data_IF_676321822104
#
_entry.id   IF_676321822104
#
_cell.length_a   1.000
_cell.length_b   1.000
_cell.length_c   1.000
_cell.angle_alpha   90.00
_cell.angle_beta   90.00
_cell.angle_gamma   90.00
#
_symmetry.space_group_name_H-M   'P 1'
#
loop_
_entity.id
_entity.type
_entity.pdbx_description
1 polymer ?
#
# COMPACT_ATOMS: atom_id res chain seq x y z
N UNK A 1 3.46 -25.30 -5.10
CA UNK A 1 2.91 -24.21 -5.81
C UNK A 1 5.07 -23.13 -5.24
N UNK A 2 5.47 -23.15 -6.37
CA UNK A 2 7.09 -22.16 -6.34
C UNK A 2 7.02 -20.52 -6.56
N UNK A 3 6.93 -20.49 -5.74
CA UNK A 3 7.40 -18.97 -6.10
C UNK A 3 8.67 -18.08 -5.97
N UNK A 4 9.07 -16.74 -6.84
CA UNK A 4 10.09 -16.32 -6.54
C UNK A 4 9.54 -14.75 -6.64
N UNK A 5 10.36 -13.86 -6.41
CA UNK A 5 10.31 -12.63 -5.85
C UNK A 5 11.61 -11.76 -7.11
N UNK A 6 11.14 -10.41 -7.61
CA UNK A 6 11.72 -9.57 -7.91
C UNK A 6 11.54 -8.28 -7.18
N UNK A 7 12.97 -7.84 -6.89
CA UNK A 7 12.88 -5.96 -6.72
C UNK A 7 12.31 -5.25 -6.88
N UNK A 8 11.30 -4.78 -6.50
CA UNK A 8 11.00 -3.64 -7.02
C UNK A 8 11.58 -1.97 -6.92
N UNK A 9 12.56 -1.95 -5.92
CA UNK A 9 12.96 -0.53 -5.45
C UNK A 9 12.62 0.05 -4.32
N UNK A 10 13.22 1.55 -3.53
CA UNK A 10 12.78 2.29 -2.80
C UNK A 10 11.51 2.71 -2.73
N UNK A 11 10.92 3.16 -3.25
CA UNK A 11 9.28 3.53 -3.81
C UNK A 11 8.42 2.21 -3.55
N UNK A 12 8.97 1.01 -3.71
CA UNK A 12 7.83 0.26 -3.54
C UNK A 12 7.79 -0.65 -1.47
N UNK A 13 8.76 0.22 -1.10
CA UNK A 13 9.31 0.26 0.01
C UNK A 13 8.18 0.99 0.99
N UNK A 14 7.58 -0.30 2.29
CA UNK A 14 7.16 0.41 3.44
C UNK A 14 7.40 1.96 4.03
N UNK A 15 8.47 1.99 4.48
CA UNK A 15 8.97 3.27 4.53
C UNK A 15 8.66 4.48 3.58
N UNK A 16 9.16 4.26 2.33
CA UNK A 16 8.73 5.12 1.33
C UNK A 16 7.23 5.65 1.53
N UNK A 17 6.35 4.28 1.60
CA UNK A 17 5.21 4.49 1.39
C UNK A 17 4.51 5.43 2.69
N UNK A 18 4.97 4.53 3.81
CA UNK A 18 4.58 5.05 5.15
C UNK A 18 4.72 6.67 5.46
N UNK A 19 5.84 7.08 4.88
CA UNK A 19 6.33 8.65 4.81
C UNK A 19 5.64 9.16 3.82
N UNK A 20 4.75 8.73 3.14
CA UNK A 20 4.27 9.72 1.86
C UNK A 20 2.64 9.65 2.92
N UNK A 21 2.11 8.98 3.81
CA UNK A 21 1.28 8.98 4.12
C UNK A 21 1.17 10.06 5.31
N UNK A 22 2.29 9.74 5.88
CA UNK A 22 2.62 10.65 7.08
C UNK A 22 2.13 12.16 6.73
N UNK A 23 3.00 12.25 5.85
CA UNK A 23 3.29 13.53 5.12
C UNK A 23 1.81 14.11 4.31
N UNK A 24 1.04 13.25 3.63
CA UNK A 24 -0.27 13.50 3.21
C UNK A 24 -0.60 14.16 4.61
N UNK A 25 -1.17 13.30 5.81
CA UNK A 25 -2.43 13.39 6.32
C UNK A 25 -1.74 15.09 8.00
N UNK A 26 -0.51 15.13 7.22
CA UNK A 26 0.05 16.22 8.44
C UNK A 26 -0.49 17.21 8.40
N UNK A 27 -1.77 17.19 9.25
CA UNK A 27 -2.75 18.52 9.30
C UNK A 27 -2.83 19.22 10.80
N UNK A 28 -2.35 18.39 11.98
CA UNK A 28 -2.40 18.63 13.37
C UNK A 28 -3.70 18.13 14.40
N UNK A 29 -4.41 17.56 13.33
CA UNK A 29 -5.43 17.13 14.10
C UNK A 29 -5.83 16.07 14.70
N UNK A 30 -4.62 14.94 14.35
CA UNK A 30 -4.48 13.96 14.94
C UNK A 30 -3.64 13.93 16.34
N UNK A 31 -3.72 12.76 17.32
CA UNK A 31 -2.94 12.62 18.87
C UNK A 31 -2.08 11.49 17.87
N UNK A 32 -0.67 11.40 18.07
CA UNK A 32 -0.15 10.72 17.52
C UNK A 32 0.13 9.12 17.50
N UNK A 33 -0.86 8.67 18.48
CA UNK A 33 -1.34 7.29 18.26
C UNK A 33 -2.37 7.11 17.25
N UNK A 34 -3.55 8.24 17.23
CA UNK A 34 -3.95 8.37 15.93
C UNK A 34 -3.55 8.33 14.16
N UNK A 35 -2.35 9.17 14.46
CA UNK A 35 -1.67 9.65 13.02
C UNK A 35 -0.74 8.45 12.71
N UNK A 36 -0.59 7.36 13.91
CA UNK A 36 0.18 6.08 13.40
C UNK A 36 -0.91 5.02 13.21
N UNK A 37 -1.81 4.80 13.55
CA UNK A 37 -2.96 4.10 13.60
C UNK A 37 -3.51 4.19 11.70
N UNK A 38 -3.58 5.62 11.74
CA UNK A 38 -4.19 5.75 10.17
C UNK A 38 -2.98 5.83 9.27
N UNK A 39 -1.96 6.01 9.51
CA UNK A 39 -1.05 5.98 8.45
C UNK A 39 -0.59 3.85 7.94
N UNK A 40 -1.02 3.09 9.51
CA UNK A 40 -0.97 1.84 9.24
C UNK A 40 -1.95 1.47 8.54
N UNK A 41 -3.42 1.97 8.34
CA UNK A 41 -4.52 1.57 7.92
C UNK A 41 -5.06 1.91 6.48
N UNK A 42 -4.00 2.90 6.04
CA UNK A 42 -3.55 3.99 4.66
C UNK A 42 -2.63 3.05 4.48
N UNK A 43 -1.54 2.27 5.00
CA UNK A 43 -0.34 1.18 4.31
C UNK A 43 -1.17 0.35 3.45
N UNK A 44 -1.60 -0.22 4.81
CA UNK A 44 -2.84 -1.74 4.35
C UNK A 44 -3.58 -1.41 3.04
N UNK A 45 -4.20 -0.37 3.50
CA UNK A 45 -5.32 -0.18 2.27
C UNK A 45 -4.54 0.10 0.84
N UNK A 46 -3.54 1.02 0.76
CA UNK A 46 -2.74 0.81 -0.63
C UNK A 46 -2.51 -0.29 -0.77
N UNK A 47 -1.72 -1.17 -0.01
CA UNK A 47 -1.28 -2.48 -0.63
C UNK A 47 -2.57 -3.40 -1.22
N UNK A 48 -3.71 -3.75 -0.59
CA UNK A 48 -4.55 -4.00 -0.72
C UNK A 48 -4.96 -3.50 -2.29
N UNK A 49 -4.93 -2.04 -2.45
CA UNK A 49 -6.02 -1.44 -3.80
C UNK A 49 -4.45 -1.59 -5.01
N UNK A 50 -2.86 -2.07 -4.42
CA UNK A 50 -2.01 -2.25 -5.43
C UNK A 50 -2.30 -3.65 -5.89
N UNK A 51 -2.51 -4.63 -4.80
CA UNK A 51 -2.75 -6.35 -5.30
C UNK A 51 -3.70 -6.40 -5.99
N UNK A 52 -4.89 -5.84 -6.20
CA UNK A 52 -5.90 -5.73 -6.82
C UNK A 52 -5.86 -5.32 -8.06
N UNK A 53 -5.02 -4.28 -8.22
CA UNK A 53 -4.04 -4.07 -9.85
C UNK A 53 -3.75 -5.24 -10.58
N UNK A 54 -2.68 -6.17 -9.65
CA UNK A 54 -2.04 -6.86 -10.12
C UNK A 54 -2.20 -7.74 -11.09
N UNK A 55 -2.05 -9.15 -11.25
CA UNK A 55 -2.44 -10.31 -11.51
C UNK A 55 -2.46 -11.18 -10.89
N UNK A 56 -4.00 -12.06 -10.78
CA UNK A 56 -4.12 -12.57 -9.43
C UNK A 56 -3.05 -13.62 -8.48
N UNK A 57 -1.97 -14.17 -9.12
CA UNK A 57 -1.01 -14.58 -8.90
C UNK A 57 0.55 -13.81 -7.87
N UNK A 58 0.27 -12.60 -8.36
CA UNK A 58 1.31 -11.77 -7.79
C UNK A 58 0.89 -10.78 -6.65
N UNK A 59 1.71 -10.59 -5.94
CA UNK A 59 1.59 -10.18 -4.58
C UNK A 59 2.42 -8.82 -4.24
N UNK A 60 2.58 -8.23 -3.68
CA UNK A 60 3.35 -7.16 -3.24
C UNK A 60 3.93 -7.21 -1.74
N UNK A 61 5.30 -7.36 -1.92
CA UNK A 61 5.69 -8.05 -0.16
C UNK A 61 6.45 -6.50 0.57
N UNK A 62 5.42 -5.52 0.68
CA UNK A 62 5.85 -4.31 0.96
C UNK A 62 6.93 -3.97 1.72
N UNK A 63 7.19 -5.07 3.03
CA UNK A 63 8.37 -4.70 3.51
C UNK A 63 9.70 -5.33 2.63
N UNK A 64 9.33 -6.28 2.37
CA UNK A 64 11.27 -6.32 0.85
C UNK A 64 10.92 -5.57 0.07
N UNK A 65 10.14 -4.83 -0.24
CA UNK A 65 10.04 -3.73 -1.88
C UNK A 65 9.77 -5.14 -2.47
N UNK A 66 9.37 -6.48 -2.64
CA UNK A 66 9.14 -7.17 -3.29
C UNK A 66 7.83 -7.47 -4.29
N UNK A 67 7.79 -8.04 -5.53
CA UNK A 67 6.89 -8.70 -6.07
C UNK A 67 7.16 -10.20 -6.42
N UNK A 68 6.18 -10.95 -5.50
CA UNK A 68 6.22 -12.46 -5.46
C UNK A 68 5.12 -12.71 -6.44
N UNK A 69 5.58 -13.76 -6.86
CA UNK A 69 4.66 -14.65 -8.39
C UNK A 69 5.34 -15.88 -8.56
N UNK A 70 4.61 -16.93 -9.48
CA UNK A 70 4.87 -18.53 -9.32
C UNK A 70 5.81 -18.29 -10.34
N UNK A 71 6.82 -19.15 -10.29
CA UNK A 71 8.10 -19.56 -11.31
C UNK A 71 7.40 -19.66 -12.33
N UNK A 72 8.08 -19.16 -13.39
CA UNK A 72 7.55 -19.35 -14.73
C UNK A 72 6.40 -18.58 -15.50
N UNK A 73 5.80 -17.79 -14.50
CA UNK A 73 5.02 -17.17 -14.42
C UNK A 73 5.37 -15.80 -15.80
N UNK A 74 4.66 -15.47 -16.99
CA UNK A 74 4.91 -14.98 -18.12
C UNK A 74 4.27 -13.52 -18.14
N UNK A 75 3.31 -13.56 -17.10
CA UNK A 75 2.20 -12.39 -17.56
C UNK A 75 2.75 -10.90 -17.15
N UNK A 76 2.29 -10.44 -18.29
CA UNK A 76 2.96 -9.06 -17.96
C UNK A 76 1.88 -7.84 -16.24
N UNK A 77 3.22 -7.28 -15.94
CA UNK A 77 2.23 -6.57 -14.95
C UNK A 77 2.18 -5.45 -15.22
N UNK A 78 2.21 -4.57 -16.21
CA UNK A 78 1.98 -3.36 -17.06
C UNK A 78 3.37 -2.33 -16.05
N UNK A 79 2.94 -1.38 -16.35
CA UNK A 79 3.25 -0.16 -15.53
C UNK A 79 3.29 -0.04 -14.04
N UNK A 80 3.87 -0.52 -13.47
CA UNK A 80 3.61 -0.70 -11.67
C UNK A 80 3.76 0.63 -11.33
N UNK A 81 4.56 1.51 -11.64
CA UNK A 81 4.55 2.94 -10.97
C UNK A 81 3.11 4.14 -11.68
N UNK A 82 2.58 3.31 -12.45
CA UNK A 82 0.97 4.04 -12.68
C UNK A 82 0.13 3.33 -11.87
N UNK A 83 0.37 1.80 -12.10
CA UNK A 83 -0.22 1.04 -10.69
C UNK A 83 0.08 1.59 -9.25
N UNK A 84 0.92 1.90 -8.86
CA UNK A 84 1.33 2.40 -7.22
C UNK A 84 0.67 3.85 -7.47
N UNK A 85 0.35 5.04 -8.26
CA UNK A 85 -0.56 5.83 -8.47
C UNK A 85 -1.56 5.72 -8.61
N UNK A 86 -2.19 4.44 -9.17
CA UNK A 86 -3.68 4.22 -9.21
C UNK A 86 -3.82 3.70 -8.00
N UNK A 87 -3.24 3.23 -7.26
CA UNK A 87 -3.71 2.79 -5.39
C UNK A 87 -3.90 3.85 -4.50
N UNK A 88 -2.40 5.07 -5.06
CA UNK A 88 -2.96 5.46 -4.05
C UNK A 88 -4.38 6.31 -4.12
N UNK A 89 -4.44 6.81 -5.35
CA UNK A 89 -5.72 7.62 -6.07
C UNK A 89 -6.86 6.90 -5.25
N UNK A 90 -7.06 5.60 -5.15
CA UNK A 90 -8.12 4.73 -4.87
C UNK A 90 -8.47 4.35 -3.70
N UNK A 91 -6.78 4.97 -2.70
CA UNK A 91 -7.13 4.95 -1.10
C UNK A 91 -7.93 6.46 -0.79
N UNK A 92 -7.13 7.50 -1.77
CA UNK A 92 -7.82 8.49 -1.25
C UNK A 92 -9.13 9.12 -1.42
N UNK A 93 -9.73 8.33 -2.29
CA UNK A 93 -11.12 8.75 -2.22
C UNK A 93 -11.99 7.87 -2.03
N UNK A 94 -11.30 6.86 -0.09
CA UNK A 94 -12.05 6.31 0.55
C UNK A 94 -11.22 6.70 2.05
N UNK A 95 -10.77 7.43 1.88
CA UNK A 95 -9.64 7.85 2.57
C UNK A 95 -11.14 8.65 4.10
N UNK A 96 -11.98 9.36 3.67
CA UNK A 96 -13.26 9.78 5.38
C UNK A 96 -13.39 8.38 5.83
N UNK A 97 -13.46 7.17 4.92
CA UNK A 97 -13.99 6.01 5.26
C UNK A 97 -13.34 4.92 6.34
N UNK A 98 -12.13 5.54 5.85
CA UNK A 98 -10.67 4.69 6.39
C UNK A 98 -10.51 5.57 7.89
N UNK A 99 -10.45 6.79 7.41
CA UNK A 99 -10.47 7.51 8.94
C UNK A 99 -11.56 7.25 9.80
N UNK A 100 -12.59 7.37 9.68
CA UNK A 100 -13.80 7.17 10.56
C UNK A 100 -13.95 5.72 11.39
N UNK A 101 -13.42 5.27 10.38
CA UNK A 101 -13.59 3.53 10.84
C UNK A 101 -11.87 3.19 11.74
N UNK A 102 -11.14 3.47 11.20
CA UNK A 102 -9.59 3.84 12.14
C UNK A 102 -9.97 4.38 13.85
N UNK A 103 -10.48 5.51 13.47
CA UNK A 103 -10.60 6.35 15.00
C UNK A 103 -12.08 6.07 15.88
N UNK A 104 -12.65 5.09 15.01
CA UNK A 104 -13.38 4.67 15.78
C UNK A 104 -13.27 3.44 17.18
N UNK A 105 -12.15 2.49 15.96
CA UNK A 105 -11.37 1.02 16.22
C UNK A 105 -10.59 1.53 16.99
N UNK A 106 -10.33 2.53 17.62
CA UNK A 106 -9.36 3.40 18.53
C UNK A 106 -9.61 3.58 19.71
N UNK A 107 -10.92 4.11 20.02
CA UNK A 107 -11.73 4.54 21.11
C UNK A 107 -12.64 3.67 22.08
#
# INVERSE_FOLDING_TARGET
MITTSSALGYKFSRDYVTNGWYDHINGGDYTSEQQSALVDALTEAQVDEFEALLPESHYWLIHTSELQYPVGDDTETGDLEQLLSQSVEAVCARLPQIEAKTLTDLA
#
